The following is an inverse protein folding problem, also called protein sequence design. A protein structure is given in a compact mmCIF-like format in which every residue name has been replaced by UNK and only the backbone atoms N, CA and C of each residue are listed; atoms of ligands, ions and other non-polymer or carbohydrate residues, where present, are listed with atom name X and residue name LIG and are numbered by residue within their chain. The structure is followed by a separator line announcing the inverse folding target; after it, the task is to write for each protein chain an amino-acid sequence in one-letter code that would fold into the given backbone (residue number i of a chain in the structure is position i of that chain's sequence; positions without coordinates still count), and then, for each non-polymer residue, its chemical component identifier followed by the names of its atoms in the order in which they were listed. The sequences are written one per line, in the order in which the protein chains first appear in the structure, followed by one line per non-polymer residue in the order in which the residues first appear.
data_IF_926784526146
#
_entry.id   IF_926784526146
#
_cell.length_a   1.000
_cell.length_b   1.000
_cell.length_c   1.000
_cell.angle_alpha   90.00
_cell.angle_beta   90.00
_cell.angle_gamma   90.00
#
_symmetry.space_group_name_H-M   'P 1'
#
loop_
_entity.id
_entity.type
_entity.pdbx_description
1 polymer ?
#
# COMPACT_ATOMS: atom_id res chain seq x y z
N UNK A 1 -23.82 -5.38 4.71
CA UNK A 1 -23.94 -4.38 2.89
C UNK A 1 -22.51 -4.89 3.02
N UNK A 2 -22.31 -6.08 2.21
CA UNK A 2 -21.19 -5.89 1.12
C UNK A 2 -20.87 -4.30 0.48
N UNK A 3 -19.19 -3.77 0.51
CA UNK A 3 -19.49 -2.81 -0.31
C UNK A 3 -17.97 -3.03 -1.33
N UNK A 4 -17.86 -2.85 -2.56
CA UNK A 4 -16.93 -3.29 -3.55
C UNK A 4 -16.74 -1.41 -4.25
N UNK A 5 -15.94 -1.42 -4.62
CA UNK A 5 -15.00 -0.01 -4.64
C UNK A 5 -13.60 -0.84 -5.61
N UNK A 6 -13.66 -0.14 -6.83
CA UNK A 6 -12.70 -0.81 -8.10
C UNK A 6 -12.02 0.69 -8.18
N UNK A 7 -10.86 0.77 -8.93
CA UNK A 7 -10.14 1.92 -8.81
C UNK A 7 -9.03 1.59 -10.58
N UNK A 8 -9.47 2.95 -11.07
CA UNK A 8 -8.80 2.14 -12.85
C UNK A 8 -7.55 3.57 -13.00
N UNK A 9 -7.11 3.49 -11.91
CA UNK A 9 -6.08 5.09 -12.16
C UNK A 9 -4.88 4.41 -12.87
N UNK A 10 -4.41 5.29 -13.94
CA UNK A 10 -3.51 4.98 -15.12
C UNK A 10 -2.00 4.68 -14.21
N UNK A 11 -0.90 3.89 -15.29
CA UNK A 11 0.70 3.46 -14.41
C UNK A 11 1.05 4.95 -15.18
N UNK A 12 1.41 5.64 -13.72
CA UNK A 12 2.78 6.70 -14.19
C UNK A 12 3.54 6.30 -15.22
N UNK A 13 3.75 7.23 -16.03
CA UNK A 13 5.06 7.09 -16.90
C UNK A 13 6.38 6.97 -16.49
N UNK A 14 6.71 5.32 -17.37
CA UNK A 14 8.48 4.85 -16.70
C UNK A 14 8.12 3.96 -15.47
N UNK A 15 6.83 4.23 -15.14
CA UNK A 15 6.55 2.92 -14.32
C UNK A 15 6.02 1.62 -14.24
N UNK A 16 6.36 0.12 -14.20
CA UNK A 16 5.55 -0.75 -14.32
C UNK A 16 4.75 -1.19 -12.93
N UNK A 17 4.14 -2.32 -12.65
CA UNK A 17 3.24 -3.08 -11.77
C UNK A 17 4.95 -4.23 -11.25
N UNK A 18 5.27 -4.39 -10.57
CA UNK A 18 6.41 -4.79 -9.88
C UNK A 18 5.30 -6.23 -8.87
N UNK A 19 4.38 -5.50 -8.29
CA UNK A 19 3.36 -6.70 -7.65
C UNK A 19 2.28 -6.42 -7.82
N UNK A 20 0.78 -7.20 -8.34
CA UNK A 20 0.01 -7.04 -8.78
C UNK A 20 -0.72 -7.60 -7.47
N UNK A 21 -1.92 -6.90 -7.26
CA UNK A 21 -2.89 -6.93 -5.51
C UNK A 21 -2.70 -7.33 -4.38
N UNK A 22 -1.50 -6.53 -4.86
CA UNK A 22 -0.95 -6.79 -2.59
C UNK A 22 -2.24 -6.29 -1.39
N UNK A 23 -2.46 -6.75 -0.98
CA UNK A 23 -3.00 -6.84 0.15
C UNK A 23 -2.58 -5.94 1.72
N UNK A 24 -3.30 -4.66 1.83
CA UNK A 24 -2.85 -4.22 3.38
C UNK A 24 -2.91 -4.72 4.37
N UNK A 25 -1.95 -5.90 4.82
CA UNK A 25 -1.86 -5.93 6.45
C UNK A 25 -2.49 -4.55 7.34
N UNK A 26 -3.92 -5.01 7.76
CA UNK A 26 -4.61 -4.02 9.04
C UNK A 26 -4.44 -4.69 10.33
N UNK A 27 -3.81 -4.08 11.27
CA UNK A 27 -3.76 -4.15 12.42
C UNK A 27 -4.84 -3.76 13.45
N UNK A 28 -5.00 -4.78 14.46
CA UNK A 28 -6.67 -4.45 15.09
C UNK A 28 -6.63 -2.67 15.28
N UNK A 29 -5.37 -2.66 15.92
CA UNK A 29 -5.37 -0.98 16.46
C UNK A 29 -5.88 -0.16 15.94
N UNK A 30 -5.24 -0.19 14.08
CA UNK A 30 -5.43 0.17 12.91
C UNK A 30 -6.94 0.48 11.78
N UNK A 31 -7.68 -0.73 12.16
CA UNK A 31 -8.48 -1.01 11.83
C UNK A 31 -9.97 -0.17 11.84
N UNK A 32 -10.23 1.04 12.98
CA UNK A 32 -11.01 1.57 12.76
C UNK A 32 -10.48 2.95 11.72
N UNK A 33 -9.08 3.20 11.67
CA UNK A 33 -8.86 4.17 10.73
C UNK A 33 -9.32 3.65 9.27
N UNK A 34 -8.60 2.32 8.95
CA UNK A 34 -8.97 1.83 7.63
C UNK A 34 -10.30 1.64 6.93
N UNK A 35 -11.20 1.56 8.20
CA UNK A 35 -12.86 1.82 8.13
C UNK A 35 -13.23 3.22 7.49
N UNK A 36 -12.69 4.02 8.37
CA UNK A 36 -12.94 5.66 8.12
C UNK A 36 -12.85 5.88 6.60
N UNK A 37 -11.39 5.45 5.96
CA UNK A 37 -10.75 5.63 4.90
C UNK A 37 -11.66 4.76 3.87
N UNK A 38 -11.77 3.90 4.07
CA UNK A 38 -12.86 3.00 3.17
C UNK A 38 -13.95 3.86 2.99
N UNK A 39 -14.72 4.52 3.85
CA UNK A 39 -15.97 4.99 3.54
C UNK A 39 -16.21 6.86 2.98
N UNK A 40 -14.44 6.99 2.68
CA UNK A 40 -14.48 8.53 2.16
C UNK A 40 -14.32 8.51 0.67
N UNK A 41 -14.74 9.30 0.17
CA UNK A 41 -15.10 9.88 -1.35
C UNK A 41 -13.70 9.47 -1.85
N UNK A 42 -12.61 10.83 -1.57
CA UNK A 42 -11.54 10.88 -2.21
C UNK A 42 -10.48 10.12 -1.34
N UNK A 43 -10.20 8.73 -2.13
CA UNK A 43 -9.37 7.59 -1.44
C UNK A 43 -7.89 7.61 -2.01
N UNK A 44 -6.32 7.77 -1.76
CA UNK A 44 -5.57 7.81 -2.13
C UNK A 44 -4.62 7.73 -1.03
N UNK A 45 -3.86 6.50 -1.64
CA UNK A 45 -2.72 5.90 -0.85
C UNK A 45 -1.14 6.32 -1.04
N UNK A 46 -0.13 6.12 -0.08
CA UNK A 46 1.04 5.86 -0.58
C UNK A 46 1.61 5.54 0.46
N UNK A 47 2.96 5.03 0.28
CA UNK A 47 4.11 4.47 0.84
C UNK A 47 5.05 5.09 1.74
N UNK A 48 5.02 5.05 3.03
CA UNK A 48 6.29 5.77 4.17
C UNK A 48 7.24 4.76 4.69
N UNK A 49 8.42 4.73 4.73
CA UNK A 49 9.34 3.66 5.64
C UNK A 49 8.85 4.16 6.51
N UNK A 50 9.53 3.29 7.57
CA UNK A 50 9.37 3.37 9.14
C UNK A 50 10.97 2.93 9.83
N UNK A 51 11.64 3.61 9.23
CA UNK A 51 13.30 3.81 9.68
C UNK A 51 13.22 3.30 10.89
N UNK A 52 12.37 3.98 12.04
CA UNK A 52 12.82 3.74 13.24
C UNK A 52 11.58 2.85 14.32
N UNK A 53 11.19 1.60 13.70
CA UNK A 53 10.58 0.61 13.83
C UNK A 53 11.74 0.03 14.72
N UNK A 54 11.26 -0.07 16.37
CA UNK A 54 12.25 -1.05 16.39
C UNK A 54 12.48 -2.39 16.44
N UNK A 55 10.74 -3.25 16.15
CA UNK A 55 10.45 -4.15 15.74
C UNK A 55 11.39 -4.95 14.21
N UNK A 56 11.20 -3.89 13.40
CA UNK A 56 11.33 -3.86 11.62
C UNK A 56 11.64 -2.93 11.18
N UNK A 57 13.11 -2.36 10.95
CA UNK A 57 13.71 -1.59 10.41
C UNK A 57 13.21 -1.38 9.03
N UNK A 58 12.81 -2.39 8.60
CA UNK A 58 12.03 -2.24 6.82
C UNK A 58 10.51 -1.83 6.90
N UNK A 59 10.44 -1.89 8.18
CA UNK A 59 8.59 -1.70 7.62
C UNK A 59 7.60 -0.64 6.95
N UNK A 60 7.57 -1.22 5.77
CA UNK A 60 6.93 0.19 5.01
C UNK A 60 5.11 0.41 5.03
N UNK A 61 5.12 1.36 5.85
CA UNK A 61 3.18 1.84 5.94
C UNK A 61 2.68 2.29 4.70
N UNK A 62 0.87 1.68 4.88
CA UNK A 62 0.50 2.02 3.74
C UNK A 62 -0.57 2.93 4.59
N UNK A 63 -0.31 4.61 3.85
CA UNK A 63 -0.97 5.54 4.65
C UNK A 63 -2.00 6.21 3.38
N UNK A 64 -3.00 6.55 4.32
CA UNK A 64 -4.36 7.05 3.75
C UNK A 64 -3.79 8.74 3.70
N UNK A 65 -4.68 9.07 2.31
CA UNK A 65 -4.06 10.49 2.55
C UNK A 65 -6.00 11.00 2.51
N UNK A 66 -5.85 12.26 3.22
CA UNK A 66 -7.27 12.48 3.38
C UNK A 66 -6.88 13.74 3.19
N UNK A 67 -8.11 14.79 2.50
CA UNK A 67 -7.93 16.36 2.37
C UNK A 67 -9.19 16.86 3.34
N UNK A 68 -8.94 17.34 4.23
CA UNK A 68 -9.66 18.23 5.08
C UNK A 68 -9.71 19.51 4.60
N UNK A 69 -10.47 20.43 5.17
CA UNK A 69 -10.85 21.67 4.50
C UNK A 69 -9.25 22.30 4.96
N UNK A 70 -8.34 22.46 5.91
CA UNK A 70 -7.90 23.33 6.42
C UNK A 70 -5.90 22.40 5.82
N UNK A 71 -5.87 21.25 6.40
CA UNK A 71 -4.40 20.49 6.20
C UNK A 71 -4.98 18.51 5.53
N UNK A 72 -3.79 18.19 5.05
CA UNK A 72 -3.65 17.13 4.26
C UNK A 72 -3.27 16.13 5.35
N UNK A 73 -4.12 15.64 5.81
CA UNK A 73 -4.00 14.54 6.84
C UNK A 73 -3.28 13.45 6.30
N UNK A 74 -2.48 12.65 6.86
CA UNK A 74 -1.40 11.64 6.32
C UNK A 74 -2.01 10.98 7.52
N UNK A 75 -2.64 9.29 7.25
CA UNK A 75 -3.02 8.42 8.75
C UNK A 75 -2.34 7.06 8.29
N UNK A 76 -1.70 6.07 8.55
CA UNK A 76 -1.54 5.00 8.73
C UNK A 76 -2.47 4.09 8.44
N UNK A 77 -2.87 3.48 7.74
CA UNK A 77 -4.20 2.30 7.61
C UNK A 77 -3.42 0.99 8.00
N UNK A 78 -2.35 0.57 8.00
CA UNK A 78 -1.83 -0.83 7.50
C UNK A 78 -0.19 -0.62 7.43
N UNK A 79 0.21 -1.81 6.46
CA UNK A 79 1.86 -2.09 6.08
C UNK A 79 1.36 -3.22 5.17
N UNK A 80 3.05 -2.89 4.37
CA UNK A 80 2.85 -3.58 3.50
C UNK A 80 3.80 -5.21 3.86
N UNK A 81 3.06 -6.13 3.36
CA UNK A 81 3.39 -7.79 3.63
C UNK A 81 4.99 -8.04 3.66
N UNK A 82 5.52 -8.56 4.64
CA UNK A 82 6.70 -8.44 5.07
C UNK A 82 7.51 -9.37 3.57
N UNK A 83 7.21 -10.05 2.91
CA UNK A 83 7.85 -10.88 1.71
C UNK A 83 8.20 -9.53 0.55
N UNK A 84 7.52 -8.86 1.00
CA UNK A 84 7.26 -7.69 -0.27
C UNK A 84 8.24 -6.93 0.43
N UNK A 85 8.25 -6.22 1.31
CA UNK A 85 9.14 -4.93 2.01
C UNK A 85 10.82 -5.86 2.13
N UNK A 86 10.71 -7.53 2.55
CA UNK A 86 12.28 -8.15 2.35
C UNK A 86 12.86 -7.31 1.04
N UNK A 87 12.06 -7.83 -0.04
CA UNK A 87 11.92 -8.11 -1.24
C UNK A 87 12.27 -6.40 -1.76
N UNK A 88 12.18 -5.85 -1.28
CA UNK A 88 12.33 -4.10 -1.49
C UNK A 88 13.73 -3.35 -0.94
N UNK A 89 13.43 -3.72 0.14
CA UNK A 89 15.00 -3.59 1.12
C UNK A 89 16.10 -4.34 0.62
N UNK A 90 16.01 -5.71 0.09
CA UNK A 90 17.12 -6.16 -0.48
C UNK A 90 17.81 -5.67 -1.64
N UNK A 91 16.66 -4.95 -2.46
CA UNK A 91 17.27 -4.61 -3.63
C UNK A 91 17.21 -3.52 -3.62
N UNK A 92 17.16 -2.25 -2.31
CA UNK A 92 17.35 -0.80 -2.19
C UNK A 92 16.40 0.21 -2.91
N UNK A 93 14.57 -0.73 -3.10
CA UNK A 93 13.90 0.00 -3.80
C UNK A 93 13.12 0.96 -2.83
N UNK A 94 12.78 0.59 -1.52
CA UNK A 94 11.91 1.29 -0.83
C UNK A 94 11.15 2.41 -1.15
N UNK A 95 12.55 3.34 -1.27
CA UNK A 95 11.65 4.88 -1.59
C UNK A 95 11.73 5.08 -3.40
N UNK A 96 11.43 4.20 -4.05
CA UNK A 96 11.54 3.97 -5.54
C UNK A 96 10.31 3.58 -5.77
N UNK A 97 9.20 2.93 -5.23
CA UNK A 97 8.40 2.31 -5.11
C UNK A 97 6.89 3.11 -4.85
N UNK A 98 5.88 3.12 -5.63
CA UNK A 98 4.62 3.57 -4.93
C UNK A 98 3.26 2.71 -5.34
N UNK A 99 2.22 2.86 -4.61
CA UNK A 99 1.24 1.95 -4.28
C UNK A 99 -0.06 2.83 -5.43
N UNK A 100 -0.67 1.90 -6.37
CA UNK A 100 -1.51 2.46 -7.03
C UNK A 100 -2.97 1.27 -6.14
N UNK A 101 -3.85 2.45 -6.04
CA UNK A 101 -5.21 2.06 -5.12
C UNK A 101 -5.83 0.97 -6.09
N UNK A 102 -6.15 -0.20 -6.03
CA UNK A 102 -6.79 -1.03 -6.68
C UNK A 102 -8.40 -1.65 -6.43
N UNK A 103 -8.17 -1.61 -4.95
CA UNK A 103 -9.61 -2.08 -4.72
C UNK A 103 -9.76 -1.66 -2.87
N UNK A 104 -11.36 -1.71 -2.78
CA UNK A 104 -11.59 -1.82 -1.42
C UNK A 104 -12.81 -2.18 -1.18
N UNK A 105 -13.00 -3.51 -0.30
CA UNK A 105 -14.05 -3.78 0.04
C UNK A 105 -14.19 -3.94 1.37
N UNK A 106 -15.54 -3.94 1.99
CA UNK A 106 -15.92 -3.74 3.10
C UNK A 106 -17.14 -4.85 3.27
N UNK A 107 -16.99 -6.57 3.42
CA UNK A 107 -17.73 -7.29 3.42
C UNK A 107 -19.04 -7.73 4.77
N UNK A 108 -19.19 -8.44 4.54
CA UNK A 108 -20.53 -8.79 5.55
C UNK A 108 -19.63 -9.48 6.81
N UNK A 109 -19.72 -8.33 8.44
CA UNK A 109 -19.10 -8.25 9.02
C UNK A 109 -17.99 -7.41 9.21
N UNK A 110 -18.21 -6.44 8.56
CA UNK A 110 -16.95 -5.27 8.53
C UNK A 110 -16.18 -5.83 8.48
N UNK A 111 -14.96 -6.60 7.55
CA UNK A 111 -13.90 -7.12 7.34
C UNK A 111 -13.47 -6.15 6.21
N UNK A 112 -12.42 -5.72 6.38
CA UNK A 112 -11.74 -4.64 5.59
C UNK A 112 -10.72 -5.33 4.43
N UNK A 113 -10.96 -5.58 3.39
CA UNK A 113 -10.08 -5.96 2.33
C UNK A 113 -9.07 -4.37 1.51
N UNK A 114 -8.32 -4.22 1.30
CA UNK A 114 -7.32 -2.77 0.54
C UNK A 114 -6.63 -3.55 -0.31
N UNK A 115 -6.78 -3.36 -1.41
CA UNK A 115 -5.32 -3.75 -2.58
C UNK A 115 -5.12 -2.55 -2.94
N UNK A 116 -3.85 -2.95 -3.53
CA UNK A 116 -3.21 -2.05 -4.39
C UNK A 116 -2.22 -2.66 -5.47
N UNK A 117 -1.53 -2.31 -6.25
CA UNK A 117 -0.20 -2.60 -7.14
C UNK A 117 0.84 -2.01 -6.49
N UNK A 118 1.99 -2.43 -6.30
CA UNK A 118 3.15 -1.98 -6.23
C UNK A 118 3.90 -1.63 -7.28
N UNK A 119 4.78 -0.44 -7.51
CA UNK A 119 4.74 0.35 -8.83
C UNK A 119 6.03 0.79 -8.66
N UNK A 120 6.74 0.36 -9.10
CA UNK A 120 8.38 0.77 -9.32
C UNK A 120 8.79 1.14 -10.79
N UNK A 121 10.12 1.86 -10.80
CA UNK A 121 10.47 2.11 -12.38
C UNK A 121 10.82 1.10 -13.09
N UNK A 122 10.60 1.27 -14.30
CA UNK A 122 10.85 0.26 -15.71
C UNK A 122 11.84 -0.66 -15.40
N UNK A 123 13.25 0.31 -15.40
CA UNK A 123 14.47 0.15 -15.55
C UNK A 123 15.25 -1.13 -14.35
N UNK A 124 14.53 -0.78 -13.28
CA UNK A 124 14.81 -1.87 -11.69
C UNK A 124 14.33 -2.68 -11.61
N UNK A 125 13.19 -3.22 -12.66
CA UNK A 125 12.30 -4.51 -12.34
C UNK A 125 12.71 -6.08 -12.57
N UNK A 126 14.03 -6.00 -13.25
CA UNK A 126 15.05 -7.61 -13.65
C UNK A 126 15.36 -7.53 -11.56
N UNK A 127 15.91 -6.34 -11.62
CA UNK A 127 16.44 -6.90 -10.31
C UNK A 127 15.46 -7.14 -8.95
N UNK A 128 14.21 -6.77 -8.87
CA UNK A 128 13.47 -6.80 -8.36
C UNK A 128 12.98 -8.27 -8.60
N UNK A 129 12.60 -8.51 -9.39
CA UNK A 129 11.62 -10.23 -10.24
C UNK A 129 12.61 -11.15 -10.01
N UNK A 130 14.18 -10.88 -9.67
CA UNK A 130 15.39 -11.92 -9.41
C UNK A 130 15.44 -12.25 -7.98
N UNK A 131 14.93 -11.41 -7.25
CA UNK A 131 14.83 -11.84 -5.77
C UNK A 131 12.76 -12.35 -5.62
N UNK A 132 12.31 -11.75 -5.96
CA UNK A 132 10.78 -11.50 -5.45
C UNK A 132 10.58 -13.08 -5.60
N UNK A 133 11.23 -13.44 -6.82
CA UNK A 133 10.24 -15.22 -7.22
C UNK A 133 11.69 -16.20 -6.69
N UNK A 134 12.49 -15.70 -5.93
CA UNK A 134 13.83 -16.53 -5.47
C UNK A 134 13.21 -17.23 -4.21
N UNK A 135 12.08 -16.43 -3.54
CA UNK A 135 11.72 -16.83 -1.70
C UNK A 135 10.20 -17.58 -2.16
#
# INVERSE_FOLDING_TARGET
MAKLIKFTSSIPMGMRIYTHGVEVIVPTNRYRIAKKFANRRNRRIYLQRESDNKNDSGAIKVMAKSKGWFLEARKCIGYVPADIVNTLVTTGMEDKVKARLQLIAIEDRDTINIRFDLLGPMDDYEEYSSIYFRG
#
